data_IF_029864355602
#
_entry.id   IF_029864355602
#
_cell.length_a   1.000
_cell.length_b   1.000
_cell.length_c   1.000
_cell.angle_alpha   90.00
_cell.angle_beta   90.00
_cell.angle_gamma   90.00
#
_symmetry.space_group_name_H-M   'P 1'
#
loop_
_entity.id
_entity.type
_entity.pdbx_description
1 polymer ?
#
# COMPACT_ATOMS: atom_id res chain seq x y z
N UNK A 1 -25.65 -23.15 -29.07
CA UNK A 1 -24.07 -23.08 -29.18
C UNK A 1 -23.93 -21.70 -28.25
N UNK A 2 -23.56 -22.20 -26.47
CA UNK A 2 -23.25 -21.13 -25.64
C UNK A 2 -22.04 -20.74 -25.78
N UNK A 3 -22.08 -19.28 -26.22
CA UNK A 3 -20.49 -18.80 -26.55
C UNK A 3 -19.98 -19.29 -25.14
N UNK A 4 -18.93 -19.55 -24.41
CA UNK A 4 -17.88 -19.76 -24.03
C UNK A 4 -17.48 -17.96 -23.49
N UNK A 5 -17.91 -17.01 -23.09
CA UNK A 5 -17.12 -16.10 -22.95
C UNK A 5 -15.47 -16.64 -22.21
N UNK A 6 -14.73 -15.64 -22.49
CA UNK A 6 -13.30 -16.23 -21.11
C UNK A 6 -13.85 -15.64 -20.17
N UNK A 7 -13.60 -17.54 -19.31
CA UNK A 7 -13.50 -17.44 -17.59
C UNK A 7 -13.31 -15.57 -17.32
N UNK A 8 -13.72 -15.14 -17.08
CA UNK A 8 -13.47 -13.40 -16.10
C UNK A 8 -12.32 -13.57 -15.27
N UNK A 9 -11.14 -13.41 -15.71
CA UNK A 9 -10.09 -13.38 -14.52
C UNK A 9 -10.45 -13.10 -13.45
N UNK A 10 -9.79 -13.87 -12.15
CA UNK A 10 -10.34 -13.31 -11.08
C UNK A 10 -9.02 -12.65 -10.39
N UNK A 11 -9.96 -11.11 -9.62
CA UNK A 11 -9.09 -10.12 -9.52
C UNK A 11 -9.63 -9.72 -8.03
N UNK A 12 -7.97 -9.61 -7.25
CA UNK A 12 -7.41 -9.56 -5.89
C UNK A 12 -7.57 -7.67 -5.61
N UNK A 13 -7.86 -7.36 -4.94
CA UNK A 13 -7.13 -6.14 -4.72
C UNK A 13 -7.19 -6.08 -3.68
N UNK A 14 -5.85 -5.83 -3.59
CA UNK A 14 -4.75 -5.41 -2.05
C UNK A 14 -5.01 -4.00 -1.43
N UNK A 15 -4.86 -3.91 -0.13
CA UNK A 15 -5.31 -2.28 0.24
C UNK A 15 -4.75 -1.78 1.53
N UNK A 16 -3.41 -1.24 1.16
CA UNK A 16 -2.80 -0.71 2.44
C UNK A 16 -3.57 0.61 3.12
N UNK A 17 -4.47 -0.15 4.16
CA UNK A 17 -5.38 0.82 5.00
C UNK A 17 -4.56 1.89 5.67
N UNK A 18 -3.44 2.01 5.98
CA UNK A 18 -2.85 3.05 6.58
C UNK A 18 -2.66 4.57 5.27
N UNK A 19 -2.04 3.98 4.31
CA UNK A 19 -1.97 5.03 3.61
C UNK A 19 -3.11 5.40 3.18
N UNK A 20 -4.28 4.91 2.69
CA UNK A 20 -5.48 5.62 2.69
C UNK A 20 -6.05 6.32 3.66
N UNK A 21 -5.90 6.17 4.91
CA UNK A 21 -6.05 6.72 6.06
C UNK A 21 -5.47 8.04 6.22
N UNK A 22 -4.68 8.74 6.34
CA UNK A 22 -3.54 9.74 5.91
C UNK A 22 -3.94 10.06 4.75
N UNK A 23 -4.28 9.90 3.91
CA UNK A 23 -4.70 10.17 2.40
C UNK A 23 -6.20 11.15 2.39
N UNK A 24 -7.53 10.20 3.29
CA UNK A 24 -8.36 10.75 3.79
C UNK A 24 -8.63 11.76 4.83
N UNK A 25 -7.57 11.62 5.70
CA UNK A 25 -7.79 12.76 7.20
C UNK A 25 -7.66 14.15 6.60
N UNK A 26 -6.10 14.14 5.46
CA UNK A 26 -6.00 15.24 4.94
C UNK A 26 -6.54 15.92 3.75
N UNK A 27 -7.27 14.92 2.98
CA UNK A 27 -7.85 15.43 2.27
C UNK A 27 -9.61 16.03 2.52
N UNK A 28 -10.00 15.57 3.20
CA UNK A 28 -11.63 15.33 3.80
C UNK A 28 -11.50 16.52 4.68
N UNK A 29 -12.25 17.64 4.92
CA UNK A 29 -12.18 18.41 5.94
C UNK A 29 -12.61 17.96 7.04
N UNK A 30 -12.67 18.48 8.43
CA UNK A 30 -12.77 17.76 9.52
C UNK A 30 -14.30 17.70 9.90
N UNK A 31 -14.94 16.88 10.40
CA UNK A 31 -15.91 16.26 10.62
C UNK A 31 -16.42 15.37 11.45
N UNK A 32 -17.24 15.55 12.28
CA UNK A 32 -17.68 15.16 14.10
C UNK A 32 -18.58 14.53 13.70
N UNK A 33 -19.06 13.05 15.24
CA UNK A 33 -19.80 12.66 15.01
C UNK A 33 -20.76 13.51 15.68
N UNK A 34 -22.25 12.88 16.13
CA UNK A 34 -23.32 13.83 17.05
C UNK A 34 -22.41 13.78 18.47
N UNK A 35 -21.61 12.69 18.67
CA UNK A 35 -21.24 12.50 20.37
C UNK A 35 -19.92 14.02 19.99
N UNK A 36 -19.32 14.22 19.21
CA UNK A 36 -18.51 15.57 19.08
C UNK A 36 -17.13 14.89 18.86
N UNK A 37 -17.24 12.99 18.33
CA UNK A 37 -15.87 12.60 18.01
C UNK A 37 -15.55 12.82 16.41
N UNK A 38 -14.15 13.19 16.21
CA UNK A 38 -13.93 13.55 15.10
C UNK A 38 -14.05 11.94 14.20
N UNK A 39 -14.47 12.16 12.88
CA UNK A 39 -14.77 10.78 11.74
C UNK A 39 -14.46 11.17 10.76
N UNK A 40 -13.50 11.89 10.21
CA UNK A 40 -13.87 12.50 8.45
C UNK A 40 -12.51 11.28 7.93
N UNK A 41 -11.59 10.65 9.09
CA UNK A 41 -11.00 9.71 8.26
C UNK A 41 -11.96 8.32 7.88
N UNK A 42 -12.66 7.86 9.10
CA UNK A 42 -13.56 6.62 9.43
C UNK A 42 -14.80 6.58 7.92
N UNK A 43 -15.45 8.59 7.69
CA UNK A 43 -16.16 8.28 6.48
C UNK A 43 -15.58 8.50 5.05
N UNK A 44 -14.17 8.80 4.66
CA UNK A 44 -13.47 8.63 4.15
C UNK A 44 -12.77 7.45 3.50
N UNK A 45 -12.58 6.48 4.05
CA UNK A 45 -12.28 4.84 4.13
C UNK A 45 -14.05 4.33 3.99
N UNK A 46 -14.84 4.46 4.64
CA UNK A 46 -16.27 4.14 4.55
C UNK A 46 -16.70 4.12 2.72
N UNK A 47 -16.24 4.89 2.14
CA UNK A 47 -16.44 6.15 0.97
C UNK A 47 -15.68 5.15 -0.17
N UNK A 48 -14.30 5.13 0.36
CA UNK A 48 -13.44 4.42 -0.81
C UNK A 48 -13.66 2.52 -0.63
N UNK A 49 -13.66 2.34 -0.12
CA UNK A 49 -14.08 0.88 0.28
C UNK A 49 -15.66 0.37 -0.21
N UNK A 50 -16.37 1.45 -0.53
CA UNK A 50 -17.93 1.40 -0.86
C UNK A 50 -16.91 1.16 -2.50
N UNK A 51 -16.37 2.72 -3.13
CA UNK A 51 -16.57 2.57 -4.49
C UNK A 51 -15.47 1.32 -4.94
N UNK A 52 -14.47 1.16 -4.34
CA UNK A 52 -13.91 -0.58 -4.37
C UNK A 52 -14.54 -1.51 -4.98
N UNK A 53 -15.83 -1.65 -4.19
CA UNK A 53 -16.54 -3.07 -4.18
C UNK A 53 -17.33 -2.79 -5.05
N UNK A 54 -17.45 -1.18 -5.48
CA UNK A 54 -18.35 -0.70 -6.63
C UNK A 54 -17.75 -1.20 -7.85
N UNK A 55 -16.55 -1.75 -8.56
CA UNK A 55 -15.55 -1.94 -9.01
C UNK A 55 -15.81 -3.94 -9.39
N UNK A 56 -15.99 -4.67 -8.77
CA UNK A 56 -16.91 -5.66 -8.46
C UNK A 56 -15.60 -6.48 -8.60
N UNK A 57 -14.60 -6.66 -7.23
CA UNK A 57 -13.35 -7.39 -7.43
C UNK A 57 -13.58 -8.65 -6.45
N UNK A 58 -13.03 -9.99 -6.85
CA UNK A 58 -13.26 -11.35 -6.89
C UNK A 58 -13.14 -11.00 -4.94
N UNK A 59 -11.54 -10.74 -4.65
CA UNK A 59 -11.34 -10.48 -3.72
C UNK A 59 -10.92 -9.38 -3.14
N UNK A 60 -11.26 -9.11 -1.82
CA UNK A 60 -10.65 -7.55 -1.43
C UNK A 60 -10.27 -7.68 0.33
N UNK A 61 -9.44 -7.03 -0.22
CA UNK A 61 -8.47 -7.17 1.10
C UNK A 61 -7.62 -6.07 1.69
N UNK A 62 -7.81 -5.56 3.27
CA UNK A 62 -7.20 -4.79 3.80
C UNK A 62 -5.88 -5.15 4.37
N UNK A 63 -4.84 -4.73 4.96
CA UNK A 63 -3.73 -4.94 5.82
C UNK A 63 -3.65 -3.31 6.45
N UNK A 64 -3.32 -3.75 7.92
CA UNK A 64 -2.49 -2.61 8.48
C UNK A 64 -1.45 -2.90 9.29
N UNK A 65 -0.64 -1.58 9.37
CA UNK A 65 0.26 -1.71 10.62
C UNK A 65 -0.33 -2.21 11.83
N UNK A 66 1.00 -2.66 12.71
CA UNK A 66 0.77 -2.35 14.48
C UNK A 66 1.68 -1.64 14.81
N UNK A 67 1.45 -1.23 15.64
CA UNK A 67 2.39 -0.24 16.82
C UNK A 67 3.57 -0.90 17.17
N UNK A 68 3.42 -2.50 17.63
CA UNK A 68 4.59 -3.14 17.82
C UNK A 68 5.85 -3.04 17.31
N UNK A 69 6.68 -2.88 17.49
CA UNK A 69 8.59 -2.63 16.57
C UNK A 69 8.30 -3.87 16.19
N UNK A 70 8.94 -3.68 14.51
CA UNK A 70 8.86 -4.90 13.61
C UNK A 70 10.72 -5.24 13.88
N UNK A 71 10.96 -6.55 12.92
CA UNK A 71 12.36 -6.82 12.80
C UNK A 71 13.56 -5.74 12.29
N UNK A 72 12.97 -5.37 11.63
CA UNK A 72 13.51 -3.23 10.90
C UNK A 72 14.09 -2.46 12.49
N UNK A 73 13.61 -2.42 13.45
CA UNK A 73 13.93 -1.56 14.40
C UNK A 73 15.13 -2.13 14.86
N UNK A 74 15.41 -3.36 15.09
CA UNK A 74 16.39 -4.74 15.69
C UNK A 74 17.34 -4.37 14.53
N UNK A 75 17.53 -4.38 13.00
CA UNK A 75 18.49 -4.43 12.24
C UNK A 75 18.57 -2.75 12.27
N UNK A 76 18.00 -1.70 12.29
CA UNK A 76 18.63 -0.13 11.95
C UNK A 76 17.51 0.69 12.98
N UNK A 77 18.45 0.70 14.43
CA UNK A 77 17.46 1.52 15.42
C UNK A 77 16.71 2.93 15.12
N UNK A 78 17.37 3.35 13.88
CA UNK A 78 17.22 4.65 13.42
C UNK A 78 15.81 5.04 12.24
N UNK A 79 15.78 3.45 12.17
CA UNK A 79 14.17 3.23 11.24
C UNK A 79 13.41 3.90 11.54
N UNK A 80 12.28 4.71 10.56
CA UNK A 80 11.68 5.57 10.69
C UNK A 80 11.23 6.58 11.89
N UNK A 81 12.32 6.71 12.62
CA UNK A 81 12.39 7.37 13.95
C UNK A 81 12.61 8.68 13.91
N UNK A 82 12.06 9.70 12.23
CA UNK A 82 11.52 10.84 12.40
C UNK A 82 9.97 10.90 12.23
N UNK A 83 9.42 9.77 12.36
CA UNK A 83 8.18 9.67 11.67
C UNK A 83 7.27 10.75 12.84
N UNK A 84 6.45 11.60 12.32
CA UNK A 84 5.66 12.31 13.61
C UNK A 84 4.69 11.28 14.25
N UNK A 85 4.42 11.60 15.39
CA UNK A 85 2.52 10.80 15.61
C UNK A 85 1.93 11.20 15.25
N UNK A 86 1.07 10.21 14.74
CA UNK A 86 -0.54 10.44 13.82
C UNK A 86 -1.07 11.96 15.38
N UNK A 87 -1.73 12.69 13.99
CA UNK A 87 -2.93 13.77 14.80
C UNK A 87 -2.99 13.37 16.24
N UNK A 88 -3.73 13.69 17.44
CA UNK A 88 -4.61 13.02 17.98
C UNK A 88 -5.82 13.02 17.30
N UNK A 89 -6.53 13.71 16.61
CA UNK A 89 -7.97 13.48 15.96
C UNK A 89 -7.95 12.72 15.52
N UNK A 90 -7.07 11.70 14.95
CA UNK A 90 -6.83 10.65 13.64
C UNK A 90 -6.43 9.31 14.89
N UNK A 91 -6.01 9.60 15.91
CA UNK A 91 -5.40 8.38 16.59
C UNK A 91 -6.83 7.67 17.19
N UNK A 92 -7.76 8.38 17.62
CA UNK A 92 -9.14 7.88 17.71
C UNK A 92 -10.36 7.24 16.45
N UNK A 93 -9.51 7.29 15.12
CA UNK A 93 -10.71 6.82 14.14
C UNK A 93 -9.61 5.41 13.61
N UNK A 94 -8.99 5.14 14.68
CA UNK A 94 -7.94 4.09 13.82
C UNK A 94 -8.94 2.74 14.13
N UNK A 95 -9.60 2.41 15.61
CA UNK A 95 -10.21 1.33 15.82
C UNK A 95 -11.53 1.73 14.82
N UNK A 96 -12.16 2.46 14.85
CA UNK A 96 -13.53 2.82 14.24
C UNK A 96 -13.18 2.28 12.80
N UNK A 97 -12.07 2.49 12.24
CA UNK A 97 -11.50 2.19 10.78
C UNK A 97 -12.03 0.25 11.07
N UNK A 98 -11.07 -0.27 12.19
CA UNK A 98 -10.59 -1.44 11.89
C UNK A 98 -12.53 -1.98 12.23
N UNK A 99 -13.01 -1.61 12.80
CA UNK A 99 -13.99 -2.23 13.53
C UNK A 99 -15.43 -1.88 11.97
N UNK A 100 -15.33 -0.93 11.14
CA UNK A 100 -15.66 -0.56 9.90
C UNK A 100 -15.02 -1.24 8.88
N UNK A 101 -14.06 -2.25 8.57
CA UNK A 101 -13.34 -3.51 7.36
C UNK A 101 -13.96 -4.01 8.23
N UNK A 102 -13.88 -4.52 9.16
CA UNK A 102 -14.35 -5.79 9.67
C UNK A 102 -16.35 -6.05 9.51
N UNK A 103 -16.79 -4.84 10.20
CA UNK A 103 -18.14 -4.97 9.72
C UNK A 103 -19.05 -5.18 7.98
N UNK A 104 -18.37 -4.29 7.54
CA UNK A 104 -18.43 -4.35 6.22
C UNK A 104 -17.91 -6.01 5.16
N UNK A 105 -17.50 -7.02 6.36
CA UNK A 105 -17.27 -8.48 5.91
C UNK A 105 -15.54 -8.06 4.81
N UNK A 106 -14.95 -7.45 4.85
CA UNK A 106 -13.61 -7.53 4.40
C UNK A 106 -12.72 -7.84 5.27
N UNK A 107 -11.77 -9.17 5.00
CA UNK A 107 -10.56 -9.16 5.84
C UNK A 107 -9.46 -8.32 6.14
N UNK A 108 -9.09 -7.86 7.27
CA UNK A 108 -8.38 -6.92 7.74
C UNK A 108 -6.96 -7.87 8.19
N UNK A 109 -6.05 -8.02 7.58
CA UNK A 109 -4.71 -8.18 7.88
C UNK A 109 -3.48 -7.33 8.56
N UNK A 110 -3.24 -7.71 9.72
CA UNK A 110 -2.90 -7.77 10.39
C UNK A 110 -1.74 -8.54 11.71
N UNK A 111 -0.26 -8.37 11.45
CA UNK A 111 0.60 -9.33 12.27
C UNK A 111 1.58 -8.45 13.09
N UNK A 112 1.81 -9.30 14.54
CA UNK A 112 2.48 -8.28 14.90
C UNK A 112 4.24 -8.75 14.60
N UNK A 113 4.93 -8.00 14.73
CA UNK A 113 6.46 -8.09 14.40
C UNK A 113 6.71 -7.61 12.89
N UNK A 114 5.97 -7.71 11.86
CA UNK A 114 5.38 -7.44 9.95
C UNK A 114 4.52 -6.17 9.92
N UNK A 115 4.98 -5.39 9.01
CA UNK A 115 4.51 -4.04 8.45
C UNK A 115 3.73 -4.15 7.69
N UNK A 116 2.50 -3.78 7.13
CA UNK A 116 1.29 -4.01 6.40
C UNK A 116 2.12 -4.06 4.79
N UNK A 117 3.09 -3.93 4.56
CA UNK A 117 3.75 -4.13 3.29
C UNK A 117 4.41 -5.36 3.28
N UNK A 118 4.66 -5.82 4.40
CA UNK A 118 4.71 -7.42 4.15
C UNK A 118 4.24 -8.29 4.28
N UNK A 119 2.84 -8.17 4.67
CA UNK A 119 1.54 -8.53 4.53
C UNK A 119 1.05 -8.88 2.52
N UNK A 120 1.08 -7.49 2.31
CA UNK A 120 0.94 -7.18 0.99
C UNK A 120 1.48 -7.90 0.07
N UNK A 121 3.12 -7.70 0.61
CA UNK A 121 4.21 -8.32 -0.69
C UNK A 121 3.31 -10.00 -0.46
N UNK A 122 3.53 -10.38 0.70
CA UNK A 122 2.98 -12.27 1.09
C UNK A 122 1.60 -12.66 0.21
N UNK A 123 0.54 -12.10 0.21
CA UNK A 123 -0.69 -12.05 -0.39
C UNK A 123 -0.36 -11.69 -1.85
N UNK A 124 0.14 -10.39 -2.24
CA UNK A 124 0.18 -10.76 -3.85
C UNK A 124 1.13 -11.65 -4.58
N UNK A 125 2.43 -12.00 -3.99
CA UNK A 125 3.22 -12.82 -4.20
C UNK A 125 2.19 -14.46 -4.05
N UNK A 126 1.61 -14.80 -3.28
CA UNK A 126 0.26 -15.70 -3.42
C UNK A 126 -1.07 -16.03 -4.33
N UNK A 127 -1.11 -14.57 -4.97
CA UNK A 127 -2.08 -14.47 -5.48
C UNK A 127 -1.10 -14.89 -6.99
N UNK A 128 -0.30 -14.67 -7.31
CA UNK A 128 0.62 -14.51 -8.80
C UNK A 128 0.72 -16.39 -8.88
N UNK A 129 1.08 -17.15 -8.04
CA UNK A 129 0.93 -18.12 -7.90
C UNK A 129 -0.48 -18.86 -8.01
N UNK A 130 -1.57 -18.32 -7.89
CA UNK A 130 -3.21 -18.63 -8.12
C UNK A 130 -3.52 -18.21 -9.47
N UNK A 131 -2.74 -17.73 -10.29
CA UNK A 131 -2.76 -17.00 -11.92
C UNK A 131 -4.17 -15.73 -11.68
N UNK A 132 -4.08 -14.89 -10.05
CA UNK A 132 -5.15 -14.13 -10.24
C UNK A 132 -4.28 -12.42 -10.77
N UNK A 133 -5.19 -11.82 -10.99
CA UNK A 133 -4.75 -10.35 -11.45
C UNK A 133 -4.99 -9.51 -9.90
N UNK A 134 -3.62 -9.03 -9.65
CA UNK A 134 -3.41 -7.93 -8.35
C UNK A 134 -3.23 -7.12 -8.49
N UNK A 135 -4.24 -6.01 -7.93
CA UNK A 135 -4.37 -4.56 -8.04
C UNK A 135 -4.12 -4.04 -6.42
N UNK A 136 -3.00 -3.25 -6.34
CA UNK A 136 -2.10 -3.09 -4.61
C UNK A 136 -2.60 -1.54 -4.60
N UNK A 137 -3.19 -1.35 -3.82
CA UNK A 137 -3.67 -0.05 -3.37
C UNK A 137 -3.11 0.91 -3.08
N UNK A 138 -1.91 1.17 -3.15
CA UNK A 138 -0.97 1.79 -1.97
C UNK A 138 -0.49 3.26 -2.38
N UNK A 139 0.22 4.19 -2.25
CA UNK A 139 1.22 5.34 -2.08
C UNK A 139 2.90 4.67 -1.85
N UNK A 140 2.24 3.33 -1.71
CA UNK A 140 4.07 3.33 -1.07
C UNK A 140 4.90 2.60 -2.19
N UNK A 141 6.08 3.55 -2.52
CA UNK A 141 6.84 3.55 -3.53
C UNK A 141 7.69 2.19 -3.35
N UNK A 142 7.78 1.33 -2.26
CA UNK A 142 8.66 0.01 -2.28
C UNK A 142 7.58 -1.08 -2.55
N UNK A 143 6.34 -0.90 -2.58
CA UNK A 143 5.58 -1.69 -3.57
C UNK A 143 5.91 -1.72 -4.88
N UNK A 144 6.62 -0.66 -5.51
CA UNK A 144 6.95 -0.90 -6.73
C UNK A 144 7.50 -2.72 -6.95
N UNK A 145 8.60 -2.99 -6.10
CA UNK A 145 9.25 -4.07 -6.41
C UNK A 145 8.40 -5.29 -6.37
N UNK A 146 6.91 -5.11 -6.16
CA UNK A 146 5.88 -6.25 -6.49
C UNK A 146 5.15 -6.17 -7.65
N UNK A 147 5.76 -5.60 -8.68
CA UNK A 147 5.39 -5.36 -9.92
C UNK A 147 5.51 -6.84 -10.79
N UNK A 148 4.59 -7.29 -11.39
CA UNK A 148 4.79 -8.52 -12.44
C UNK A 148 3.84 -8.05 -13.85
N UNK A 149 3.18 -8.93 -14.27
CA UNK A 149 2.55 -9.20 -15.71
C UNK A 149 1.12 -8.74 -14.86
N UNK A 150 0.80 -9.76 -14.25
CA UNK A 150 -0.47 -9.63 -13.43
C UNK A 150 -0.64 -8.74 -12.18
N UNK A 151 0.49 -8.34 -11.67
CA UNK A 151 0.48 -7.73 -10.44
C UNK A 151 0.65 -5.46 -10.88
N UNK A 152 0.08 -4.65 -10.39
CA UNK A 152 -0.46 -3.21 -10.21
C UNK A 152 -0.68 -2.84 -9.44
N UNK A 153 0.52 -1.59 -9.24
CA UNK A 153 -0.08 -0.44 -8.10
C UNK A 153 -1.41 0.02 -8.68
N UNK A 154 -1.90 0.46 -7.48
CA UNK A 154 -3.50 1.67 -8.14
C UNK A 154 -3.12 2.80 -7.01
N UNK A 155 -3.50 4.05 -7.84
CA UNK A 155 -3.68 5.32 -6.86
C UNK A 155 -5.16 5.38 -6.77
N UNK A 156 -5.92 5.34 -5.68
CA UNK A 156 -7.48 5.21 -6.00
C UNK A 156 -7.68 6.50 -6.21
N UNK A 157 -6.81 7.89 -6.00
CA UNK A 157 -7.05 9.16 -5.81
C UNK A 157 -7.47 9.56 -7.34
N UNK A 158 -6.70 8.95 -8.23
CA UNK A 158 -6.42 9.43 -9.41
C UNK A 158 -6.90 8.47 -10.34
N UNK A 159 -7.39 7.44 -9.71
CA UNK A 159 -7.82 6.04 -10.58
C UNK A 159 -6.70 5.38 -11.63
N UNK A 160 -5.55 6.36 -11.63
CA UNK A 160 -4.69 5.36 -12.27
C UNK A 160 -4.06 4.31 -11.73
N UNK A 161 -3.66 3.39 -12.53
CA UNK A 161 -2.71 2.24 -12.63
C UNK A 161 -1.05 2.22 -12.81
N UNK A 162 -0.17 1.82 -11.95
CA UNK A 162 1.44 1.57 -12.51
C UNK A 162 1.87 0.42 -12.43
N UNK A 163 2.43 0.13 -13.51
CA UNK A 163 2.96 -1.36 -13.66
C UNK A 163 4.43 -0.97 -14.09
N UNK A 164 4.77 -2.29 -14.67
CA UNK A 164 6.18 -2.80 -14.90
C UNK A 164 6.87 -1.22 -16.41
N UNK A 165 6.09 -0.80 -16.95
CA UNK A 165 6.14 0.27 -18.22
C UNK A 165 6.54 1.37 -17.53
N UNK A 166 5.95 1.54 -16.34
CA UNK A 166 5.74 3.29 -15.65
C UNK A 166 6.91 2.86 -14.44
N UNK A 167 7.22 1.73 -14.17
CA UNK A 167 8.64 1.93 -13.70
C UNK A 167 9.96 2.22 -14.16
N UNK A 168 10.03 0.81 -15.61
CA UNK A 168 11.00 1.44 -16.66
C UNK A 168 11.11 3.16 -17.05
N UNK A 169 9.78 3.20 -17.39
CA UNK A 169 9.95 5.02 -18.05
C UNK A 169 10.25 6.15 -16.58
N UNK A 170 9.86 5.83 -15.30
CA UNK A 170 9.99 6.27 -14.51
C UNK A 170 11.73 6.31 -13.48
N UNK A 171 11.60 5.00 -13.56
CA UNK A 171 13.00 4.79 -12.83
C UNK A 171 14.10 4.09 -13.64
N UNK A 172 13.90 3.71 -14.84
CA UNK A 172 14.69 3.24 -15.72
C UNK A 172 15.60 1.69 -15.06
N UNK A 173 14.50 0.84 -14.55
CA UNK A 173 14.72 -0.34 -13.96
C UNK A 173 13.68 -1.17 -14.09
N UNK A 174 13.99 -2.85 -13.83
CA UNK A 174 13.08 -3.21 -13.27
C UNK A 174 12.70 -3.92 -12.13
N UNK A 175 11.24 -3.99 -11.79
CA UNK A 175 10.84 -4.53 -10.58
C UNK A 175 11.86 -5.02 -9.31
N UNK A 176 12.36 -6.04 -10.20
CA UNK A 176 13.62 -7.25 -9.23
C UNK A 176 14.81 -6.11 -8.56
N UNK A 177 15.03 -4.94 -9.53
CA UNK A 177 16.06 -3.97 -9.33
C UNK A 177 15.56 -2.98 -8.46
N UNK A 178 14.46 -2.78 -7.98
CA UNK A 178 13.82 -1.80 -6.90
C UNK A 178 14.29 -1.61 -5.95
N UNK A 179 14.34 -2.62 -4.94
CA UNK A 179 15.67 -2.98 -3.77
C UNK A 179 16.70 -2.87 -3.43
N UNK A 180 17.87 -3.15 -4.57
CA UNK A 180 19.05 -2.54 -4.87
C UNK A 180 19.07 -0.83 -4.89
N UNK A 181 18.06 -0.23 -5.73
CA UNK A 181 18.16 1.08 -6.20
C UNK A 181 17.81 1.80 -5.16
N UNK A 182 16.67 0.98 -4.14
CA UNK A 182 16.15 1.99 -3.07
C UNK A 182 17.70 2.22 -2.15
N UNK A 183 17.93 0.46 -1.93
CA UNK A 183 19.54 0.30 -0.90
C UNK A 183 20.48 1.80 -1.67
N UNK A 184 20.75 1.73 -2.76
CA UNK A 184 21.67 2.79 -3.24
C UNK A 184 20.96 4.35 -2.82
N UNK A 185 20.03 4.81 -3.37
CA UNK A 185 19.10 5.82 -3.15
C UNK A 185 19.12 6.77 -1.57
N UNK A 186 19.05 5.65 -1.01
CA UNK A 186 18.43 5.85 0.57
C UNK A 186 16.94 6.01 0.09
N UNK A 187 16.04 5.93 1.37
CA UNK A 187 14.31 6.21 1.60
C UNK A 187 14.15 7.54 2.76
N UNK A 188 14.74 8.68 2.83
CA UNK A 188 14.22 9.40 3.62
C UNK A 188 12.84 9.17 4.54
N UNK A 189 11.90 9.22 4.12
CA UNK A 189 10.48 8.70 4.62
C UNK A 189 11.07 7.66 5.73
N UNK A 190 11.50 6.60 5.83
CA UNK A 190 12.33 5.72 6.45
C UNK A 190 13.33 6.26 7.10
N UNK A 191 13.94 6.70 7.04
CA UNK A 191 15.47 7.58 7.79
C UNK A 191 16.35 6.40 7.40
N UNK A 192 16.56 6.10 6.19
CA UNK A 192 17.20 5.03 5.43
C UNK A 192 18.26 5.87 4.43
N UNK A 193 19.55 5.99 4.89
CA UNK A 193 20.56 7.23 4.03
C UNK A 193 20.89 7.16 2.97
N UNK A 194 20.76 5.78 2.33
CA UNK A 194 21.54 5.30 0.73
C UNK A 194 23.14 5.72 1.01
N UNK A 195 23.82 5.86 -0.37
CA UNK A 195 24.84 5.89 -0.45
C UNK A 195 24.79 7.42 -0.84
N UNK A 196 26.30 8.27 -0.08
CA UNK A 196 26.19 9.24 -0.24
C UNK A 196 26.91 9.81 -2.23
N UNK A 197 26.17 10.68 -2.79
CA UNK A 197 26.49 10.93 -3.84
C UNK A 197 25.77 10.05 -5.12
N UNK A 198 25.02 9.08 -4.46
CA UNK A 198 24.32 8.38 -5.55
C UNK A 198 22.60 8.20 -5.77
N UNK A 199 22.25 9.20 -6.77
CA UNK A 199 20.82 9.64 -6.85
C UNK A 199 20.19 8.40 -7.77
N UNK A 200 18.80 8.54 -8.03
CA UNK A 200 17.87 7.89 -8.94
C UNK A 200 18.90 6.98 -9.96
N UNK A 201 19.56 8.69 -10.90
CA UNK A 201 19.62 8.24 -12.08
C UNK A 201 21.02 7.41 -12.35
N UNK A 202 21.81 7.81 -11.05
CA UNK A 202 23.27 6.94 -11.04
C UNK A 202 22.81 5.79 -10.83
N UNK A 203 22.14 5.41 -9.75
CA UNK A 203 21.72 4.34 -9.38
C UNK A 203 21.35 3.35 -10.28
N UNK A 204 20.39 3.45 -11.23
CA UNK A 204 19.85 3.20 -12.44
C UNK A 204 20.77 2.48 -13.23
N UNK A 205 21.60 4.02 -13.65
CA UNK A 205 23.32 3.12 -14.37
C UNK A 205 23.74 1.91 -13.95
N UNK A 206 24.07 1.78 -12.58
CA UNK A 206 24.99 0.87 -11.73
C UNK A 206 24.14 -0.41 -12.27
N UNK A 207 22.77 -0.33 -11.90
CA UNK A 207 22.28 -1.73 -11.76
C UNK A 207 21.63 -2.24 -13.34
N UNK A 208 22.29 -1.49 -14.77
CA UNK A 208 22.34 -2.43 -15.88
C UNK A 208 23.70 -2.45 -16.58
N UNK A 209 24.75 -2.12 -15.24
CA UNK A 209 25.86 -3.23 -16.25
C UNK A 209 26.15 -4.28 -15.08
#
# INVERSE_FOLDING_TARGET
MFSTGDPKKETLWLIDTHSLIFQVFHGIPMMTSPAGLPINAVFGIARDLMGLRDRKPTYLVCAMDRAEPTFRSSIFPAYKAHRPEPPADLVGQFSLIEELIVAMGIPLLSMAGFEADDLIATVATSAQERDLECLICTSDKDCRQLLTEKTRLFNLRKGIEFGMSELAADWGIRPDQVVELQALVGDSADNVPGVPGIGYKTAAKLLQE
#
